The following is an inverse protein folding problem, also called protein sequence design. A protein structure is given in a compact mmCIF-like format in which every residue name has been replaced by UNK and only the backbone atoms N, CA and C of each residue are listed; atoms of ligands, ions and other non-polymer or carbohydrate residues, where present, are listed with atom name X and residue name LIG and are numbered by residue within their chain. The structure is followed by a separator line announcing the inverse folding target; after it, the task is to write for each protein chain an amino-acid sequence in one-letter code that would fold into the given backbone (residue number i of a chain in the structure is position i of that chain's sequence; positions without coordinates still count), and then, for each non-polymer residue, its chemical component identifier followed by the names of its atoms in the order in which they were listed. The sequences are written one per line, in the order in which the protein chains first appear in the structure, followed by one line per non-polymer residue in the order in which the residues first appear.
data_IF_401843761323
#
_entry.id   IF_401843761323
#
_cell.length_a   1.000
_cell.length_b   1.000
_cell.length_c   1.000
_cell.angle_alpha   90.00
_cell.angle_beta   90.00
_cell.angle_gamma   90.00
#
_symmetry.space_group_name_H-M   'P 1'
#
loop_
_entity.id
_entity.type
_entity.pdbx_description
1 polymer ?
#
# COMPACT_ATOMS: atom_id res chain seq x y z
N UNK A 1 65.53 15.06 12.39
CA UNK A 1 64.93 14.06 13.52
C UNK A 1 62.72 14.71 13.66
N UNK A 2 63.49 16.64 13.23
CA UNK A 2 61.96 17.07 13.29
C UNK A 2 61.44 17.25 12.31
N UNK A 3 61.57 17.03 11.04
CA UNK A 3 61.10 16.88 10.16
C UNK A 3 60.16 15.34 10.26
N UNK A 4 61.12 14.15 10.56
CA UNK A 4 60.23 13.17 10.80
C UNK A 4 59.16 12.55 11.66
N UNK A 5 58.99 13.49 12.99
CA UNK A 5 57.92 13.89 13.87
C UNK A 5 56.92 14.68 13.31
N UNK A 6 57.05 15.85 12.29
CA UNK A 6 56.05 16.63 11.91
C UNK A 6 55.50 15.53 10.87
N UNK A 7 55.82 15.17 10.02
CA UNK A 7 55.36 13.86 9.01
C UNK A 7 54.73 12.58 10.08
N UNK A 8 55.03 11.92 11.05
CA UNK A 8 54.62 11.13 12.12
C UNK A 8 53.28 11.75 12.29
N UNK A 9 53.32 13.05 13.21
CA UNK A 9 51.92 13.71 13.45
C UNK A 9 51.08 14.13 12.39
N UNK A 10 51.34 14.49 11.58
CA UNK A 10 50.17 14.69 10.29
C UNK A 10 49.70 13.68 9.90
N UNK A 11 50.38 12.28 9.40
CA UNK A 11 49.76 11.10 9.35
C UNK A 11 49.11 10.89 9.85
N UNK A 12 48.91 10.59 12.17
CA UNK A 12 48.61 10.28 12.65
C UNK A 12 47.25 11.25 12.32
N UNK A 13 47.23 12.09 12.26
CA UNK A 13 45.80 13.14 12.13
C UNK A 13 45.05 12.87 11.24
N UNK A 14 45.95 12.61 10.01
CA UNK A 14 45.04 12.20 8.72
C UNK A 14 44.45 10.87 9.06
N UNK A 15 45.08 10.26 9.34
CA UNK A 15 44.29 8.41 9.83
C UNK A 15 43.05 8.44 10.80
N UNK A 16 43.23 9.23 12.14
CA UNK A 16 42.28 9.73 12.38
C UNK A 16 41.07 10.21 11.87
N UNK A 17 41.18 11.19 11.12
CA UNK A 17 40.64 12.10 10.16
C UNK A 17 39.88 11.27 9.01
N UNK A 18 40.54 10.61 8.51
CA UNK A 18 40.14 9.14 7.74
C UNK A 18 39.26 8.32 8.62
N UNK A 19 39.09 8.38 9.33
CA UNK A 19 38.81 6.81 10.46
C UNK A 19 37.01 7.72 10.61
N UNK A 20 37.44 9.21 11.19
CA UNK A 20 35.82 9.31 11.36
C UNK A 20 35.23 10.14 10.13
N UNK A 21 36.05 10.44 9.35
CA UNK A 21 34.80 11.07 8.60
C UNK A 21 34.67 10.21 7.05
N UNK A 22 35.09 8.89 6.87
CA UNK A 22 34.89 8.13 6.15
C UNK A 22 34.99 6.61 6.80
N UNK A 23 35.80 5.90 7.13
CA UNK A 23 35.53 4.86 7.44
C UNK A 23 34.10 4.53 8.33
N UNK A 24 34.12 4.90 9.24
CA UNK A 24 32.71 5.41 10.67
C UNK A 24 31.59 5.10 9.21
N UNK A 25 31.16 6.43 8.86
CA UNK A 25 30.09 6.56 7.84
C UNK A 25 30.11 5.41 7.01
N UNK A 26 30.86 5.26 6.40
CA UNK A 26 30.66 3.87 5.59
C UNK A 26 30.07 2.08 6.38
N UNK A 27 30.62 2.51 7.45
CA UNK A 27 30.23 0.92 8.41
C UNK A 27 28.68 1.16 8.74
N UNK A 28 28.77 2.28 9.20
CA UNK A 28 26.75 2.23 9.35
C UNK A 28 25.91 2.39 8.26
N UNK A 29 26.33 2.68 6.96
CA UNK A 29 25.83 2.53 5.62
C UNK A 29 25.48 1.49 5.54
N UNK A 30 26.72 0.32 5.14
CA UNK A 30 26.76 -0.85 5.33
C UNK A 30 25.95 -1.92 6.60
N UNK A 31 25.87 -1.41 7.90
CA UNK A 31 25.03 -2.02 8.57
C UNK A 31 23.76 -1.43 8.51
N UNK A 32 23.39 -0.53 8.05
CA UNK A 32 21.80 -0.30 7.54
C UNK A 32 21.64 -1.25 6.45
N UNK A 33 22.38 -1.29 5.63
CA UNK A 33 21.98 -2.10 4.61
C UNK A 33 21.91 -3.73 4.69
N UNK A 34 22.45 -3.92 5.30
CA UNK A 34 22.16 -5.48 6.48
C UNK A 34 21.29 -5.46 7.16
N UNK A 35 20.82 -4.49 7.88
CA UNK A 35 19.14 -4.92 8.33
C UNK A 35 18.18 -4.66 7.44
N UNK A 36 18.32 -4.26 6.14
CA UNK A 36 17.54 -3.56 5.31
C UNK A 36 17.14 -5.08 4.21
N UNK A 37 18.39 -5.58 4.15
CA UNK A 37 18.18 -6.88 3.36
C UNK A 37 17.77 -8.10 4.36
N UNK A 38 17.81 -7.96 6.00
CA UNK A 38 16.69 -8.67 6.67
C UNK A 38 15.42 -8.74 6.77
N UNK A 39 15.01 -7.49 6.35
CA UNK A 39 13.51 -7.32 6.44
C UNK A 39 13.26 -5.97 7.55
N UNK A 40 14.31 -5.66 7.81
CA UNK A 40 14.16 -4.68 9.32
C UNK A 40 13.99 -3.06 8.42
N UNK A 41 13.37 -2.99 7.80
CA UNK A 41 13.06 -1.39 6.88
C UNK A 41 13.19 -0.66 8.09
N UNK A 42 12.86 -0.40 9.34
CA UNK A 42 12.64 0.31 10.41
C UNK A 42 13.91 0.90 11.15
N UNK A 43 14.98 0.39 10.90
CA UNK A 43 16.05 0.85 10.87
C UNK A 43 16.45 1.88 10.38
N UNK A 44 16.66 3.45 11.57
CA UNK A 44 17.47 4.51 10.71
C UNK A 44 18.97 4.34 10.55
N UNK A 45 19.47 4.66 9.34
CA UNK A 45 20.80 5.52 9.82
C UNK A 45 20.72 6.58 10.49
N UNK A 46 21.68 6.63 11.45
CA UNK A 46 22.33 7.65 12.19
C UNK A 46 23.01 8.95 11.67
N UNK A 47 22.20 9.92 11.52
CA UNK A 47 22.46 11.06 11.59
C UNK A 47 24.40 11.21 10.90
N UNK A 48 25.14 11.79 10.08
CA UNK A 48 25.85 11.22 9.56
C UNK A 48 26.28 13.08 8.96
N UNK A 49 27.80 13.38 8.74
CA UNK A 49 28.36 14.66 8.13
C UNK A 49 27.59 14.98 6.84
N UNK A 50 27.44 16.44 6.83
CA UNK A 50 26.47 17.06 5.10
C UNK A 50 27.53 16.93 3.95
N UNK A 51 27.58 15.88 3.96
CA UNK A 51 28.72 15.21 2.47
C UNK A 51 28.01 14.43 1.38
N UNK A 52 29.12 13.85 0.81
CA UNK A 52 28.46 12.54 -0.58
C UNK A 52 28.18 11.54 0.79
N UNK A 53 28.82 11.24 1.44
CA UNK A 53 28.64 9.76 2.76
C UNK A 53 27.23 10.09 3.05
N UNK A 54 27.25 11.73 3.55
CA UNK A 54 25.93 11.94 4.33
C UNK A 54 24.46 11.81 3.54
N UNK A 55 24.62 12.52 2.29
CA UNK A 55 23.63 12.13 1.28
C UNK A 55 23.04 11.17 0.95
N UNK A 56 24.26 9.76 0.87
CA UNK A 56 23.82 8.38 0.72
C UNK A 56 23.08 7.92 1.41
N UNK A 57 23.86 8.06 2.49
CA UNK A 57 22.53 7.68 4.11
C UNK A 57 21.88 7.94 3.81
N UNK A 58 21.19 9.51 3.77
CA UNK A 58 19.92 9.66 3.97
C UNK A 58 18.76 9.20 2.70
N UNK A 59 19.61 8.86 1.40
CA UNK A 59 19.38 8.56 0.27
C UNK A 59 18.31 7.55 0.38
N UNK A 60 19.13 6.48 1.43
CA UNK A 60 19.45 5.11 1.82
C UNK A 60 17.90 4.94 2.79
N UNK A 61 18.15 5.64 3.85
CA UNK A 61 16.86 5.75 4.83
C UNK A 61 15.89 6.58 4.28
N UNK A 62 15.65 7.29 3.17
CA UNK A 62 14.49 7.08 2.02
C UNK A 62 13.86 6.35 1.48
N UNK A 63 14.64 5.97 1.18
CA UNK A 63 14.36 4.50 0.14
C UNK A 63 13.94 2.87 1.45
N UNK A 64 14.72 2.82 1.96
CA UNK A 64 14.09 2.04 3.21
C UNK A 64 12.78 2.42 3.45
N UNK A 65 12.20 3.59 3.67
CA UNK A 65 11.45 4.13 4.40
C UNK A 65 10.20 4.18 3.04
N UNK A 66 10.38 4.45 2.15
CA UNK A 66 9.38 3.89 0.79
C UNK A 66 9.17 2.30 0.57
N UNK A 67 10.33 1.76 1.24
CA UNK A 67 9.74 0.24 1.18
C UNK A 67 8.75 -0.04 2.46
N UNK A 68 8.88 0.12 3.34
CA UNK A 68 8.25 0.07 4.39
C UNK A 68 6.83 0.73 4.68
N UNK A 69 6.61 1.77 3.63
CA UNK A 69 5.67 2.12 3.65
C UNK A 69 4.51 1.47 2.82
N UNK A 70 5.60 0.56 1.39
CA UNK A 70 4.60 0.15 0.60
C UNK A 70 4.56 -1.37 1.18
N UNK A 71 5.27 -2.13 1.83
CA UNK A 71 4.76 -3.35 2.92
C UNK A 71 3.82 -3.45 3.75
N UNK A 72 3.73 -1.74 4.51
CA UNK A 72 2.46 -1.67 5.24
C UNK A 72 1.40 -1.96 4.44
N UNK A 73 1.78 -0.77 3.27
CA UNK A 73 0.43 -0.64 2.68
C UNK A 73 -0.28 -1.89 1.75
N UNK A 74 1.00 -3.18 1.21
CA UNK A 74 0.41 -4.13 0.98
C UNK A 74 0.01 -5.13 1.88
N UNK A 75 0.32 -4.82 3.55
CA UNK A 75 -0.26 -6.08 4.31
C UNK A 75 -1.47 -5.16 4.56
N UNK A 76 -1.59 -4.15 4.62
CA UNK A 76 -3.05 -4.18 4.82
C UNK A 76 -4.15 -4.36 3.67
N UNK A 77 -3.70 -3.85 3.01
CA UNK A 77 -4.69 -4.47 1.59
C UNK A 77 -5.23 -5.53 1.56
N UNK A 78 -4.37 -6.49 1.68
CA UNK A 78 -4.05 -8.25 1.77
C UNK A 78 -5.00 -8.64 2.74
N UNK A 79 -4.67 -8.05 3.98
CA UNK A 79 -5.94 -8.27 4.99
C UNK A 79 -7.09 -7.56 5.35
N UNK A 80 -7.50 -6.54 4.10
CA UNK A 80 -9.10 -6.43 3.59
C UNK A 80 -9.51 -6.96 2.89
N UNK A 81 -8.90 -7.36 1.91
CA UNK A 81 -9.46 -8.34 0.76
C UNK A 81 -9.79 -9.22 1.74
N UNK A 82 -8.95 -9.79 2.29
CA UNK A 82 -8.97 -11.58 2.83
C UNK A 82 -10.96 -11.19 4.26
N UNK A 83 -10.67 -10.37 4.75
CA UNK A 83 -12.03 -9.56 5.31
C UNK A 83 -13.25 -9.94 4.22
N UNK A 84 -12.89 -9.12 3.03
CA UNK A 84 -14.14 -8.87 2.18
C UNK A 84 -14.87 -9.76 1.96
N UNK A 85 -13.66 -11.00 1.49
CA UNK A 85 -13.91 -12.24 1.23
C UNK A 85 -14.73 -13.50 2.15
N UNK A 86 -13.83 -13.39 2.97
CA UNK A 86 -14.48 -13.80 4.25
C UNK A 86 -15.92 -13.64 4.47
N UNK A 87 -16.41 -12.86 4.96
CA UNK A 87 -18.20 -12.48 5.23
C UNK A 87 -18.83 -12.99 3.91
N UNK A 88 -18.88 -12.82 2.94
CA UNK A 88 -19.81 -13.45 2.38
C UNK A 88 -19.79 -15.03 1.97
N UNK A 89 -18.69 -15.63 1.95
CA UNK A 89 -18.09 -17.15 1.68
C UNK A 89 -18.93 -17.53 3.24
N UNK A 90 -18.33 -16.60 4.40
CA UNK A 90 -19.04 -17.06 5.98
C UNK A 90 -20.56 -17.14 5.48
N UNK A 91 -21.45 -16.34 5.01
CA UNK A 91 -22.80 -16.09 4.64
C UNK A 91 -23.13 -17.36 3.78
N UNK A 92 -22.78 -17.28 2.46
CA UNK A 92 -23.12 -18.55 1.49
C UNK A 92 -22.72 -20.07 2.33
N UNK A 93 -21.90 -20.29 2.56
CA UNK A 93 -21.58 -21.56 3.43
C UNK A 93 -22.70 -21.88 4.47
N UNK A 94 -22.83 -21.09 5.73
CA UNK A 94 -23.54 -20.75 6.38
C UNK A 94 -25.43 -21.15 6.01
N UNK A 95 -25.47 -20.66 4.86
CA UNK A 95 -26.98 -20.98 4.50
C UNK A 95 -26.98 -22.22 3.20
N UNK A 96 -25.86 -22.80 2.93
CA UNK A 96 -25.68 -24.03 2.39
C UNK A 96 -25.75 -25.31 3.38
N UNK A 97 -24.79 -25.20 4.89
CA UNK A 97 -25.59 -26.26 5.85
C UNK A 97 -26.81 -26.09 6.12
N UNK A 98 -27.27 -24.52 6.42
CA UNK A 98 -29.31 -24.46 6.99
C UNK A 98 -30.23 -25.53 5.79
N UNK A 99 -29.57 -25.45 4.67
CA UNK A 99 -30.67 -26.15 3.50
C UNK A 99 -30.25 -27.28 3.96
N UNK A 100 -28.91 -27.64 3.83
CA UNK A 100 -28.54 -29.32 4.13
C UNK A 100 -28.97 -29.91 5.15
N UNK A 101 -28.81 -29.30 6.61
CA UNK A 101 -29.43 -29.65 7.72
C UNK A 101 -30.77 -29.86 7.83
N UNK A 102 -31.64 -29.20 7.24
CA UNK A 102 -33.23 -29.12 7.44
C UNK A 102 -33.56 -27.76 7.95
N UNK A 103 -32.89 -27.38 8.37
CA UNK A 103 -32.76 -26.02 9.27
C UNK A 103 -33.74 -24.97 8.63
N UNK A 104 -33.50 -24.61 7.50
CA UNK A 104 -33.98 -24.40 6.46
C UNK A 104 -35.46 -24.91 5.79
N UNK A 105 -36.32 -23.87 6.38
CA UNK A 105 -38.36 -24.77 5.38
C UNK A 105 -38.03 -24.46 3.63
N UNK A 106 -38.69 -25.56 3.11
CA UNK A 106 -38.20 -25.75 1.63
C UNK A 106 -39.70 -24.31 0.99
N UNK A 107 -40.50 -23.69 1.73
CA UNK A 107 -41.06 -21.85 1.50
C UNK A 107 -40.21 -21.28 1.46
N UNK A 108 -39.00 -21.12 2.04
CA UNK A 108 -37.74 -20.46 2.20
C UNK A 108 -37.01 -20.50 1.70
N UNK A 109 -36.64 -21.44 0.87
CA UNK A 109 -35.53 -22.04 0.17
C UNK A 109 -34.76 -20.65 -1.10
N UNK A 110 -36.10 -19.83 -2.04
CA UNK A 110 -36.31 -19.01 -2.72
C UNK A 110 -35.43 -17.84 -2.16
N UNK A 111 -35.92 -17.80 -1.04
CA UNK A 111 -35.04 -16.44 -0.35
C UNK A 111 -33.86 -16.36 -0.30
N UNK A 112 -33.04 -17.72 0.24
CA UNK A 112 -31.97 -17.89 0.20
C UNK A 112 -30.98 -18.20 -0.23
N UNK A 113 -31.77 -18.61 -1.74
CA UNK A 113 -30.94 -19.03 -2.83
C UNK A 113 -30.27 -17.63 -2.91
N UNK A 114 -31.66 -16.57 -3.14
CA UNK A 114 -31.50 -15.23 -3.31
C UNK A 114 -30.31 -14.27 -2.94
N UNK A 115 -30.61 -14.49 -1.45
CA UNK A 115 -29.05 -13.75 -0.91
C UNK A 115 -28.20 -14.76 -0.85
N UNK A 116 -28.03 -16.05 -1.37
CA UNK A 116 -26.21 -16.32 -2.03
C UNK A 116 -25.92 -15.91 -3.56
N UNK A 117 -26.64 -16.12 -4.13
CA UNK A 117 -27.06 -15.33 -5.47
C UNK A 117 -26.05 -14.13 -5.20
N UNK A 118 -27.04 -13.20 -4.77
CA UNK A 118 -26.73 -11.65 -4.04
C UNK A 118 -24.40 -11.60 -3.68
N UNK A 119 -24.79 -12.88 -2.65
CA UNK A 119 -23.05 -12.21 -2.21
C UNK A 119 -22.65 -12.78 -3.17
N UNK A 120 -22.47 -14.01 -4.18
CA UNK A 120 -21.94 -14.66 -4.85
C UNK A 120 -21.63 -13.37 -5.88
N UNK A 121 -22.89 -12.53 -6.57
CA UNK A 121 -22.59 -11.46 -7.50
C UNK A 121 -21.34 -10.25 -7.18
N UNK A 122 -21.78 -10.49 -5.45
CA UNK A 122 -20.63 -9.55 -4.57
C UNK A 122 -19.42 -9.95 -4.99
N UNK A 123 -19.22 -10.84 -4.80
CA UNK A 123 -17.62 -11.46 -4.96
C UNK A 123 -16.96 -11.43 -5.99
N UNK A 124 -17.84 -11.55 -7.14
CA UNK A 124 -17.53 -10.89 -8.68
C UNK A 124 -16.93 -9.84 -8.47
N UNK A 125 -18.14 -8.89 -8.51
CA UNK A 125 -17.76 -7.35 -8.94
C UNK A 125 -16.58 -7.48 -7.88
N UNK A 126 -16.23 -7.90 -6.94
CA UNK A 126 -14.64 -7.59 -5.73
C UNK A 126 -13.66 -8.01 -6.47
N UNK A 127 -13.53 -9.43 -7.31
CA UNK A 127 -12.59 -9.66 -8.17
C UNK A 127 -11.97 -9.36 -9.34
N UNK A 128 -13.40 -8.79 -10.24
CA UNK A 128 -13.54 -7.84 -11.12
C UNK A 128 -12.39 -5.79 -10.57
N UNK A 129 -12.96 -5.69 -9.69
CA UNK A 129 -12.24 -4.45 -9.02
C UNK A 129 -10.90 -4.81 -8.40
N UNK A 130 -10.61 -6.08 -8.20
CA UNK A 130 -9.04 -6.38 -7.55
C UNK A 130 -8.06 -6.29 -8.99
N UNK A 131 -8.64 -6.97 -10.21
CA UNK A 131 -7.90 -7.12 -11.20
C UNK A 131 -7.53 -5.67 -12.06
N UNK A 132 -8.66 -5.22 -11.88
CA UNK A 132 -8.60 -3.68 -12.85
C UNK A 132 -7.47 -2.59 -11.94
N UNK A 133 -7.89 -2.73 -10.72
CA UNK A 133 -6.45 -2.07 -9.92
C UNK A 133 -4.98 -2.79 -9.62
N UNK A 134 -4.81 -3.70 -10.31
CA UNK A 134 -3.85 -4.32 -10.41
C UNK A 134 -3.13 -4.06 -11.90
N UNK A 135 -4.16 -3.70 -12.96
CA UNK A 135 -3.82 -3.29 -14.36
C UNK A 135 -3.87 -1.85 -14.22
N UNK A 136 -4.50 -1.22 -13.38
CA UNK A 136 -4.25 0.35 -13.57
C UNK A 136 -2.33 0.47 -12.53
N UNK A 137 -1.54 0.19 -13.29
CA UNK A 137 -0.17 0.61 -12.89
C UNK A 137 0.17 2.20 -12.85
N UNK A 138 -0.14 2.68 -11.58
CA UNK A 138 0.27 4.21 -11.84
C UNK A 138 0.97 4.94 -12.59
N UNK A 139 1.97 4.27 -13.24
CA UNK A 139 3.48 4.10 -14.02
C UNK A 139 3.18 4.06 -15.42
N UNK A 140 1.86 3.14 -15.82
CA UNK A 140 1.32 3.24 -17.31
C UNK A 140 -0.17 3.89 -17.26
N UNK A 141 -0.65 4.54 -16.65
CA UNK A 141 -1.67 5.72 -17.01
C UNK A 141 -1.68 6.43 -17.46
N UNK A 142 -1.55 6.77 -18.61
CA UNK A 142 -1.49 8.07 -19.20
C UNK A 142 -2.48 8.87 -19.04
N UNK A 143 -2.59 9.83 -18.67
CA UNK A 143 -4.11 10.56 -18.43
C UNK A 143 -4.37 11.42 -19.70
N UNK A 144 -5.34 11.23 -20.57
CA UNK A 144 -6.20 11.72 -21.49
C UNK A 144 -6.10 13.07 -20.79
N UNK A 145 -5.57 14.46 -20.85
CA UNK A 145 -6.21 15.65 -19.99
C UNK A 145 -6.99 16.51 -20.98
N UNK A 146 -8.04 16.22 -20.81
CA UNK A 146 -9.36 17.12 -22.24
C UNK A 146 -9.64 18.19 -20.37
N UNK A 147 -10.16 19.29 -21.28
CA UNK A 147 -10.87 19.99 -20.78
C UNK A 147 -12.20 19.27 -21.10
N UNK A 148 -13.36 19.64 -20.15
CA UNK A 148 -14.38 19.78 -19.91
C UNK A 148 -15.62 20.17 -18.75
N UNK A 149 -16.87 20.02 -19.42
CA UNK A 149 -17.84 20.70 -18.78
C UNK A 149 -18.59 19.69 -17.27
N UNK A 150 -18.12 20.58 -16.07
CA UNK A 150 -18.11 20.03 -14.82
C UNK A 150 -20.06 19.84 -14.66
N UNK A 151 -20.74 20.71 -14.98
CA UNK A 151 -21.88 20.84 -14.99
C UNK A 151 -22.87 19.93 -15.65
N UNK A 152 -22.00 20.15 -17.16
CA UNK A 152 -22.69 18.53 -17.77
C UNK A 152 -23.10 17.65 -17.56
N UNK A 153 -21.33 17.07 -16.58
CA UNK A 153 -21.26 15.16 -16.12
C UNK A 153 -22.41 15.33 -15.28
N UNK A 154 -21.96 16.54 -14.26
CA UNK A 154 -23.54 16.49 -12.95
C UNK A 154 -24.64 16.25 -13.53
N UNK A 155 -25.14 17.29 -14.31
CA UNK A 155 -26.30 17.34 -14.88
C UNK A 155 -26.85 15.78 -15.40
N UNK A 156 -25.91 15.40 -16.14
CA UNK A 156 -26.28 14.11 -16.68
C UNK A 156 -26.36 12.65 -15.86
N UNK A 157 -25.46 12.74 -14.79
CA UNK A 157 -25.40 11.88 -13.63
C UNK A 157 -26.66 12.12 -12.74
N UNK A 158 -27.14 13.10 -12.37
CA UNK A 158 -27.97 13.21 -11.85
C UNK A 158 -29.46 12.54 -12.42
N UNK A 159 -30.10 12.94 -13.89
CA UNK A 159 -30.78 12.48 -14.84
C UNK A 159 -30.79 10.74 -14.14
N UNK A 160 -29.51 9.64 -14.26
CA UNK A 160 -29.40 8.35 -14.28
C UNK A 160 -29.90 7.99 -12.92
N UNK A 161 -30.51 9.07 -11.82
CA UNK A 161 -30.77 9.08 -10.35
C UNK A 161 -32.08 9.32 -10.51
N UNK A 162 -32.72 9.59 -11.60
CA UNK A 162 -34.16 10.36 -11.47
C UNK A 162 -35.39 9.36 -11.07
N UNK A 163 -35.06 8.50 -11.50
CA UNK A 163 -36.04 6.99 -11.21
C UNK A 163 -35.84 6.80 -9.93
N UNK A 164 -34.70 6.64 -9.57
CA UNK A 164 -34.34 5.76 -8.23
C UNK A 164 -34.95 7.03 -6.86
N UNK A 165 -34.44 7.86 -7.37
CA UNK A 165 -35.44 9.26 -6.57
C UNK A 165 -36.70 9.24 -6.42
N UNK A 166 -37.14 9.47 -7.27
CA UNK A 166 -38.64 9.32 -7.53
C UNK A 166 -39.34 8.56 -6.80
N UNK A 167 -38.72 7.02 -7.04
CA UNK A 167 -39.36 5.68 -6.18
C UNK A 167 -39.24 5.76 -4.69
N UNK A 168 -38.39 6.86 -4.12
CA UNK A 168 -38.03 6.79 -2.78
C UNK A 168 -38.38 7.88 -2.39
N UNK A 169 -38.79 8.85 -2.90
CA UNK A 169 -39.10 10.18 -2.58
C UNK A 169 -37.94 11.00 -2.22
N UNK A 170 -37.04 11.27 -2.83
CA UNK A 170 -36.19 11.89 -2.75
C UNK A 170 -35.84 12.92 -3.73
N UNK A 171 -35.96 14.31 -3.16
CA UNK A 171 -35.77 15.83 -4.38
C UNK A 171 -34.31 16.10 -4.02
N UNK A 172 -33.80 16.02 -5.14
CA UNK A 172 -32.75 17.25 -6.04
C UNK A 172 -32.90 18.40 -5.69
N UNK A 173 -32.13 18.72 -4.79
CA UNK A 173 -32.36 20.51 -5.31
C UNK A 173 -31.23 21.25 -5.66
#
# INVERSE_FOLDING_TARGET
YLTLAIVLILSSAFLVLYFFQVHRPIKEITRATNEYSKGNLSYHVKPMLNDEIGRLGMSLDYMASQLNESDKFQQKFLSNISHDFRSPLTSIKGYLEAIQDGTIPPEMLDKYIGIMLFETERLTKLTSNILTLNELDPKSVRLDISTFDLNSIIRHTVETFEGTCKKKGIKFN
#
